data_IF_730184688375
#
_entry.id   IF_730184688375
#
_cell.length_a   1.000
_cell.length_b   1.000
_cell.length_c   1.000
_cell.angle_alpha   90.00
_cell.angle_beta   90.00
_cell.angle_gamma   90.00
#
_symmetry.space_group_name_H-M   'P 1'
#
loop_
_entity.id
_entity.type
_entity.pdbx_description
1 polymer ?
#
# COMPACT_ATOMS: atom_id res chain seq x y z
N UNK A 1 -18.79 41.50 -28.83
CA UNK A 1 -17.67 40.66 -29.49
C UNK A 1 -16.36 40.46 -28.29
N UNK A 2 -16.44 39.05 -28.04
CA UNK A 2 -15.22 38.78 -27.14
C UNK A 2 -14.29 37.73 -27.49
N UNK A 3 -13.00 37.94 -27.48
CA UNK A 3 -12.40 37.28 -28.14
C UNK A 3 -11.83 36.36 -27.47
N UNK A 4 -12.19 35.09 -27.36
CA UNK A 4 -11.77 33.84 -26.59
C UNK A 4 -10.08 33.15 -26.97
N UNK A 5 -9.30 33.22 -26.25
CA UNK A 5 -7.95 33.10 -26.09
C UNK A 5 -8.17 31.50 -26.29
N UNK A 6 -7.11 30.34 -27.26
CA UNK A 6 -7.27 29.11 -27.01
C UNK A 6 -6.28 28.96 -25.62
N UNK A 7 -6.76 27.89 -25.23
CA UNK A 7 -6.02 27.24 -23.87
C UNK A 7 -5.11 26.06 -24.67
N UNK A 8 -3.98 26.53 -24.36
CA UNK A 8 -2.95 25.90 -24.88
C UNK A 8 -2.64 24.38 -24.11
N UNK A 9 -2.94 23.62 -24.96
CA UNK A 9 -2.42 22.19 -24.71
C UNK A 9 -1.15 22.02 -24.35
N UNK A 10 -0.76 21.74 -22.72
CA UNK A 10 0.85 21.15 -22.27
C UNK A 10 0.57 19.76 -22.94
N UNK A 11 1.11 19.72 -23.89
CA UNK A 11 1.87 18.00 -24.28
C UNK A 11 3.06 18.34 -23.51
N UNK A 12 3.63 17.53 -22.46
CA UNK A 12 4.90 16.86 -21.94
C UNK A 12 5.24 15.77 -22.69
N UNK A 13 5.45 15.78 -23.88
CA UNK A 13 6.89 14.61 -24.28
C UNK A 13 8.15 14.83 -23.91
N UNK A 14 8.14 13.93 -22.79
CA UNK A 14 10.13 13.31 -22.23
C UNK A 14 9.36 12.80 -20.75
N UNK A 15 9.29 11.55 -20.98
CA UNK A 15 9.46 10.61 -19.59
C UNK A 15 10.35 9.49 -19.71
N UNK A 16 10.77 8.66 -20.54
CA UNK A 16 10.94 7.13 -20.56
C UNK A 16 12.37 7.03 -19.58
N UNK A 17 13.00 7.89 -19.80
CA UNK A 17 14.33 7.61 -18.83
C UNK A 17 14.19 8.61 -17.84
N UNK A 18 13.57 9.43 -17.25
CA UNK A 18 12.92 9.70 -16.31
C UNK A 18 12.33 9.31 -15.50
N UNK A 19 11.31 8.58 -15.75
CA UNK A 19 10.79 7.49 -14.52
C UNK A 19 11.84 6.43 -14.37
N UNK A 20 12.44 5.67 -15.08
CA UNK A 20 13.15 4.68 -14.53
C UNK A 20 13.89 5.30 -13.48
N UNK A 21 14.58 6.69 -13.47
CA UNK A 21 15.69 6.76 -12.47
C UNK A 21 14.35 6.93 -10.92
N UNK A 22 13.65 7.57 -11.26
CA UNK A 22 12.22 8.30 -10.16
C UNK A 22 11.99 6.57 -9.43
N UNK A 23 12.12 5.56 -10.54
CA UNK A 23 11.04 4.33 -9.92
C UNK A 23 12.30 3.30 -9.28
N UNK A 24 13.55 3.63 -9.92
CA UNK A 24 14.94 2.84 -8.84
C UNK A 24 14.78 3.67 -7.28
N UNK A 25 14.68 5.26 -7.19
CA UNK A 25 14.18 5.73 -5.69
C UNK A 25 13.13 5.10 -5.09
N UNK A 26 12.12 4.88 -6.14
CA UNK A 26 10.76 4.39 -5.20
C UNK A 26 10.96 3.12 -4.76
N UNK A 27 11.70 2.22 -5.67
CA UNK A 27 11.91 0.70 -5.05
C UNK A 27 12.37 0.85 -4.07
N UNK A 28 13.81 1.25 -3.68
CA UNK A 28 14.66 1.22 -2.68
C UNK A 28 13.58 2.24 -1.63
N UNK A 29 12.88 3.02 -1.68
CA UNK A 29 12.48 3.67 -0.51
C UNK A 29 10.72 2.62 -0.18
N UNK A 30 10.60 1.51 -0.94
CA UNK A 30 9.37 0.49 -0.64
C UNK A 30 10.27 -0.88 0.00
N UNK A 31 11.69 -0.53 -0.41
CA UNK A 31 12.41 -1.08 0.49
C UNK A 31 12.96 -1.16 1.27
N UNK A 32 12.98 0.03 2.11
CA UNK A 32 13.18 0.58 3.24
C UNK A 32 12.03 -0.05 4.10
N UNK A 33 10.57 0.39 3.08
CA UNK A 33 9.67 0.67 4.20
C UNK A 33 9.39 -0.86 4.50
N UNK A 34 9.27 -1.67 3.94
CA UNK A 34 9.48 -3.56 3.74
C UNK A 34 10.62 -4.10 5.45
N UNK A 35 11.57 -3.20 4.98
CA UNK A 35 12.40 -3.89 5.98
C UNK A 35 12.21 -2.92 7.56
N UNK A 36 13.43 -1.56 7.20
CA UNK A 36 13.53 -0.90 8.56
C UNK A 36 12.19 -0.49 9.17
N UNK A 37 11.45 -0.11 8.22
CA UNK A 37 9.92 0.96 8.97
C UNK A 37 8.93 -0.48 9.37
N UNK A 38 9.05 -1.68 9.02
CA UNK A 38 7.65 -2.81 9.30
C UNK A 38 8.58 -3.58 10.70
N UNK A 39 9.98 -3.26 10.58
CA UNK A 39 10.85 -3.56 12.04
C UNK A 39 10.77 -3.29 13.04
N UNK A 40 11.08 -1.78 12.91
CA UNK A 40 10.22 -0.76 13.55
C UNK A 40 9.12 -0.88 14.70
N UNK A 41 8.19 -1.24 13.59
CA UNK A 41 6.95 -0.60 14.04
C UNK A 41 6.20 -2.11 14.77
N UNK A 42 6.39 -3.22 13.92
CA UNK A 42 6.09 -4.70 14.12
C UNK A 42 6.91 -5.78 14.58
N UNK A 43 8.75 -5.35 14.45
CA UNK A 43 9.55 -5.98 15.14
C UNK A 43 9.56 -7.17 14.31
N UNK A 44 8.58 -6.82 13.02
CA UNK A 44 9.19 -7.91 11.81
C UNK A 44 9.33 -7.70 10.78
N UNK A 45 9.79 -8.00 9.52
CA UNK A 45 9.73 -7.74 7.90
C UNK A 45 8.61 -8.03 7.43
N UNK A 46 7.88 -7.07 6.59
CA UNK A 46 7.04 -7.84 5.69
C UNK A 46 7.67 -9.10 4.80
N UNK A 47 6.52 -10.12 4.87
CA UNK A 47 6.62 -11.25 4.52
C UNK A 47 6.99 -11.59 3.13
N UNK A 48 6.00 -10.70 2.12
CA UNK A 48 6.36 -11.08 0.74
C UNK A 48 5.62 -9.44 0.04
N UNK A 49 6.51 -9.02 -1.06
CA UNK A 49 6.43 -7.88 -1.85
C UNK A 49 6.48 -8.16 -3.15
N UNK A 50 5.37 -7.85 -3.77
CA UNK A 50 4.75 -8.06 -5.37
C UNK A 50 4.96 -6.41 -5.80
N UNK A 51 5.35 -6.17 -7.20
CA UNK A 51 5.16 -5.43 -7.73
C UNK A 51 4.67 -5.55 -9.42
N UNK A 52 4.41 -4.78 -10.07
CA UNK A 52 3.94 -4.65 -10.88
C UNK A 52 5.15 -4.19 -12.19
N UNK A 53 5.94 -3.46 -11.67
CA UNK A 53 7.01 -2.35 -12.14
C UNK A 53 6.23 -1.26 -12.52
N UNK A 54 4.93 -1.01 -12.58
CA UNK A 54 4.01 0.10 -12.65
C UNK A 54 3.57 1.14 -12.11
N UNK A 55 4.83 1.38 -10.82
CA UNK A 55 4.05 2.34 -9.87
C UNK A 55 3.04 1.46 -8.94
N UNK A 56 2.72 0.63 -8.52
CA UNK A 56 1.57 -0.63 -8.22
C UNK A 56 2.80 -1.81 -7.23
N UNK A 57 2.11 -1.38 -5.50
CA UNK A 57 3.11 -2.44 -4.85
C UNK A 57 2.29 -3.11 -3.90
N UNK A 58 3.01 -4.11 -3.33
CA UNK A 58 1.38 -4.81 -2.61
C UNK A 58 2.43 -5.86 -1.85
N UNK A 59 2.70 -5.41 -0.67
CA UNK A 59 3.11 -5.77 0.79
C UNK A 59 1.94 -6.85 1.57
N UNK A 60 2.15 -7.78 1.72
CA UNK A 60 1.41 -9.18 2.11
C UNK A 60 2.14 -9.40 3.77
N UNK A 61 1.50 -8.88 4.82
CA UNK A 61 1.62 -9.78 5.98
C UNK A 61 0.70 -10.79 6.52
N UNK A 62 1.48 -12.01 6.42
CA UNK A 62 0.93 -12.90 6.92
C UNK A 62 0.30 -12.99 8.58
N UNK A 63 0.69 -12.24 9.41
CA UNK A 63 0.35 -12.35 10.80
C UNK A 63 0.73 -10.89 11.48
N UNK A 64 -0.11 -9.88 10.90
CA UNK A 64 -0.30 -8.82 11.22
C UNK A 64 -0.75 -8.44 12.64
N UNK A 65 0.60 -7.82 13.36
CA UNK A 65 0.26 -8.15 14.94
C UNK A 65 -1.14 -7.65 15.32
N UNK A 66 -1.59 -6.16 15.02
CA UNK A 66 -2.85 -5.45 15.05
C UNK A 66 -4.17 -6.41 14.89
N UNK A 67 -3.67 -7.43 13.97
CA UNK A 67 -5.08 -8.29 13.93
C UNK A 67 -5.20 -9.97 14.50
N UNK A 68 -3.83 -10.06 15.28
CA UNK A 68 -3.63 -11.25 15.78
C UNK A 68 -5.14 -11.47 17.10
N UNK A 69 -5.50 -10.45 17.43
CA UNK A 69 -6.50 -10.25 18.57
C UNK A 69 -7.81 -10.33 17.85
N UNK A 70 -8.10 -10.45 16.66
CA UNK A 70 -9.71 -10.61 16.32
C UNK A 70 -9.44 -12.03 15.28
N UNK A 71 -8.37 -12.72 15.22
CA UNK A 71 -8.50 -14.14 14.88
C UNK A 71 -9.39 -15.03 15.62
N UNK A 72 -9.83 -15.91 14.93
CA UNK A 72 -10.62 -16.80 15.82
C UNK A 72 -9.92 -17.63 16.30
N UNK A 73 -10.03 -18.15 17.34
CA UNK A 73 -9.00 -19.19 18.37
C UNK A 73 -9.29 -20.52 18.08
N UNK A 74 -10.09 -20.86 17.30
CA UNK A 74 -10.37 -22.37 16.48
C UNK A 74 -10.38 -22.08 15.01
N UNK A 75 -10.41 -23.11 14.46
CA UNK A 75 -10.42 -23.29 12.75
C UNK A 75 -11.49 -23.30 12.36
N UNK A 76 -12.16 -21.85 11.50
CA UNK A 76 -13.46 -21.64 11.30
C UNK A 76 -14.21 -22.57 10.70
N UNK A 77 -15.21 -23.31 10.72
CA UNK A 77 -15.61 -24.03 9.96
C UNK A 77 -16.54 -23.26 8.44
N UNK A 78 -16.65 -23.80 7.46
CA UNK A 78 -16.81 -22.81 6.28
C UNK A 78 -18.22 -22.25 6.35
N UNK A 79 -18.63 -20.77 5.33
CA UNK A 79 -19.40 -20.67 5.05
C UNK A 79 -19.76 -19.29 4.87
N UNK A 80 -19.58 -18.31 6.29
CA UNK A 80 -20.09 -17.14 6.62
C UNK A 80 -19.28 -16.24 7.53
N UNK A 81 -18.26 -16.93 8.19
CA UNK A 81 -17.59 -15.75 9.11
C UNK A 81 -16.63 -15.53 8.86
N UNK A 82 -15.53 -16.13 7.75
CA UNK A 82 -14.81 -15.71 7.15
C UNK A 82 -14.59 -13.90 6.29
N UNK A 83 -15.64 -13.89 5.62
CA UNK A 83 -16.38 -12.70 5.08
C UNK A 83 -16.59 -11.78 6.30
N UNK A 84 -17.25 -12.06 7.25
CA UNK A 84 -18.03 -10.98 8.71
C UNK A 84 -16.72 -10.77 9.35
N UNK A 85 -15.58 -11.56 9.31
CA UNK A 85 -14.55 -11.14 10.31
C UNK A 85 -13.69 -10.32 9.52
N UNK A 86 -13.79 -10.66 8.30
CA UNK A 86 -12.40 -9.21 7.30
C UNK A 86 -13.22 -8.38 6.99
N UNK A 87 -14.54 -8.53 6.90
CA UNK A 87 -15.16 -6.83 7.33
C UNK A 87 -15.25 -6.20 8.51
N UNK A 88 -14.73 -7.02 9.40
CA UNK A 88 -15.00 -6.59 10.77
C UNK A 88 -13.53 -6.12 10.97
N UNK A 89 -12.38 -6.16 10.38
CA UNK A 89 -10.83 -6.09 10.45
C UNK A 89 -10.31 -4.99 9.52
N UNK A 90 -11.65 -4.21 9.05
CA UNK A 90 -11.17 -3.27 7.89
C UNK A 90 -10.81 -2.45 8.35
N UNK A 91 -11.68 -2.08 9.64
CA UNK A 91 -11.42 -0.64 10.23
C UNK A 91 -9.78 -0.21 11.47
N UNK A 92 -9.46 -1.71 11.47
CA UNK A 92 -8.09 -1.46 11.90
C UNK A 92 -6.93 -1.22 11.14
N UNK A 93 -7.31 -1.82 10.07
CA UNK A 93 -6.29 -1.43 9.03
C UNK A 93 -6.57 0.12 8.41
N UNK A 94 -7.05 0.88 8.52
CA UNK A 94 -7.36 2.67 8.02
C UNK A 94 -6.13 3.19 8.89
N UNK A 95 -5.52 3.12 10.26
CA UNK A 95 -4.23 3.48 10.59
C UNK A 95 -3.50 3.13 10.33
N UNK A 96 -2.91 2.15 9.80
CA UNK A 96 -1.78 1.30 9.28
C UNK A 96 -1.66 2.43 7.91
N UNK A 97 -2.47 1.75 6.61
CA UNK A 97 -2.78 2.66 5.75
C UNK A 97 -2.26 4.51 6.03
N UNK A 98 -2.54 4.79 6.74
CA UNK A 98 -2.35 6.31 7.26
C UNK A 98 -0.76 6.46 7.58
N UNK A 99 -0.33 5.41 8.19
CA UNK A 99 0.69 5.04 8.46
C UNK A 99 2.05 5.20 7.33
N UNK A 100 1.73 4.71 6.74
CA UNK A 100 2.36 3.86 5.39
C UNK A 100 2.20 4.89 4.51
N UNK A 101 0.76 5.38 3.72
CA UNK A 101 0.97 6.84 3.16
C UNK A 101 1.70 7.82 3.79
N UNK A 102 1.74 8.44 4.78
CA UNK A 102 2.49 9.51 5.64
C UNK A 102 3.82 9.40 5.21
N UNK A 103 4.17 8.03 5.68
CA UNK A 103 6.27 7.65 5.86
C UNK A 103 6.57 7.55 4.53
N UNK A 104 5.58 7.33 2.93
CA UNK A 104 6.15 7.45 1.82
C UNK A 104 5.94 9.23 1.50
N UNK A 105 4.82 9.64 1.76
CA UNK A 105 5.24 11.48 1.23
C UNK A 105 5.93 11.76 2.20
N UNK A 106 6.26 11.58 3.22
CA UNK A 106 7.78 12.30 3.71
C UNK A 106 9.24 11.97 3.05
N UNK A 107 9.29 10.88 2.70
CA UNK A 107 10.30 9.85 1.82
C UNK A 107 9.81 10.85 0.54
N UNK A 108 9.18 11.40 0.10
CA UNK A 108 9.01 12.35 -1.46
C UNK A 108 7.90 11.29 -2.25
N UNK A 109 7.47 10.01 -1.66
CA UNK A 109 6.36 9.22 -2.91
C UNK A 109 5.29 9.60 -2.67
N UNK A 110 4.50 10.42 -3.34
CA UNK A 110 2.96 10.40 -3.69
C UNK A 110 2.18 9.20 -3.72
N UNK A 111 1.55 8.76 -2.81
CA UNK A 111 0.79 7.19 -3.15
C UNK A 111 -0.66 7.35 -2.59
N UNK A 112 -1.95 6.90 -3.25
CA UNK A 112 -2.58 5.55 -2.10
C UNK A 112 -1.98 4.59 -1.61
N UNK A 113 -2.88 4.18 -0.39
CA UNK A 113 -2.59 2.87 0.01
C UNK A 113 -4.31 2.68 0.39
N UNK A 114 -4.25 1.28 0.38
CA UNK A 114 -5.86 0.30 0.01
C UNK A 114 -5.12 -1.00 0.94
N UNK A 115 -5.91 -1.40 1.53
CA UNK A 115 -5.98 -2.58 2.74
C UNK A 115 -6.82 -3.14 2.62
N UNK A 116 -6.09 -4.80 2.42
CA UNK A 116 -7.74 -5.68 2.19
C UNK A 116 -7.22 -6.77 3.78
N UNK A 117 -8.07 -7.54 4.41
CA UNK A 117 -7.99 -8.73 4.81
C UNK A 117 -8.24 -9.81 4.94
N UNK A 118 -8.17 -10.49 3.97
CA UNK A 118 -8.93 -11.78 3.51
C UNK A 118 -9.36 -13.08 4.05
N UNK A 119 -7.86 -13.06 4.95
CA UNK A 119 -7.86 -14.13 5.93
C UNK A 119 -7.01 -13.48 7.57
N UNK A 120 -7.61 -13.80 8.46
CA UNK A 120 -6.86 -13.24 9.42
C UNK A 120 -5.95 -14.18 9.79
N UNK A 121 -4.83 -14.50 10.61
CA UNK A 121 -4.27 -12.28 10.60
C UNK A 121 -3.68 -11.86 9.65
N UNK A 122 -3.79 -12.66 8.46
CA UNK A 122 -2.75 -11.99 7.14
C UNK A 122 -3.77 -10.86 7.18
N UNK A 123 -3.06 -9.98 6.49
CA UNK A 123 -3.69 -8.81 5.45
C UNK A 123 -2.27 -8.85 4.22
N UNK A 124 -3.44 -7.82 3.44
CA UNK A 124 -2.53 -7.06 1.97
C UNK A 124 -2.50 -5.37 1.96
N UNK A 125 -1.58 -4.96 1.90
CA UNK A 125 -1.41 -3.40 1.84
C UNK A 125 -1.05 -2.93 0.31
N UNK A 126 -2.31 -2.22 -0.39
CA UNK A 126 -2.09 -2.14 -1.60
C UNK A 126 -1.19 -0.44 -2.10
N UNK A 127 -0.09 -0.15 -2.69
CA UNK A 127 0.12 1.29 -2.36
C UNK A 127 0.14 1.38 -4.37
N UNK A 128 -0.57 1.98 -4.57
CA UNK A 128 0.00 2.75 -6.18
C UNK A 128 0.62 4.28 -5.48
N UNK A 129 1.60 4.31 -6.27
CA UNK A 129 2.11 5.86 -6.49
C UNK A 129 1.43 6.46 -7.43
N UNK A 130 1.44 7.54 -7.25
CA UNK A 130 0.05 8.71 -7.85
C UNK A 130 1.31 9.80 -8.74
N UNK A 131 1.80 10.11 -9.88
CA UNK A 131 2.44 11.15 -10.46
C UNK A 131 2.36 12.06 -10.66
#
# INVERSE_FOLDING_TARGET
MGQRHPRRSRRSASGYSRDKARLGDTLEVIKFLCKDFWQALFKKQVDNLRTNHRGIYVLQDHSFRWLLRLAPAAPVQEGSRPEFLARSAQPYLYLPCGIIRGALTHLGVNCTVEADAKALPSCSFTIKITT
#
